data_IF_792149047439
#
_entry.id   IF_792149047439
#
_cell.length_a   1.000
_cell.length_b   1.000
_cell.length_c   1.000
_cell.angle_alpha   90.00
_cell.angle_beta   90.00
_cell.angle_gamma   90.00
#
_symmetry.space_group_name_H-M   'P 1'
#
loop_
_entity.id
_entity.type
_entity.pdbx_description
1 polymer ?
#
# COMPACT_ATOMS: atom_id res chain seq x y z
N UNK A 1 11.02 27.72 6.34
CA UNK A 1 11.17 26.45 5.38
C UNK A 1 10.27 24.97 5.72
N UNK A 2 9.19 25.35 5.04
CA UNK A 2 7.87 24.41 5.59
C UNK A 2 8.17 23.14 4.46
N UNK A 3 8.85 22.13 5.24
CA UNK A 3 8.66 20.96 4.16
C UNK A 3 7.94 19.87 4.87
N UNK A 4 6.46 20.29 5.06
CA UNK A 4 5.52 19.38 5.29
C UNK A 4 4.12 18.91 4.79
N UNK A 5 4.77 18.90 3.37
CA UNK A 5 3.31 19.02 2.47
C UNK A 5 3.52 17.70 1.25
N UNK A 6 4.24 17.01 1.31
CA UNK A 6 4.48 16.09 0.07
C UNK A 6 4.08 14.80 0.78
N UNK A 7 3.66 14.81 2.20
CA UNK A 7 3.11 13.07 2.78
C UNK A 7 1.24 13.11 1.90
N UNK A 8 0.88 13.89 2.61
CA UNK A 8 -0.64 14.27 2.08
C UNK A 8 -1.18 14.32 0.56
N UNK A 9 -0.23 14.93 -0.39
CA UNK A 9 0.01 15.04 -1.87
C UNK A 9 -0.11 13.18 -2.23
N UNK A 10 0.64 12.47 -1.83
CA UNK A 10 1.04 11.45 -2.61
C UNK A 10 -0.63 10.29 -2.08
N UNK A 11 -0.93 10.49 -0.90
CA UNK A 11 -1.85 9.59 -0.39
C UNK A 11 -3.24 9.80 -1.20
N UNK A 12 -3.48 11.55 -0.78
CA UNK A 12 -4.51 12.10 -2.03
C UNK A 12 -4.46 11.63 -3.27
N UNK A 13 -3.27 11.47 -4.37
CA UNK A 13 -3.27 10.94 -5.45
C UNK A 13 -3.83 9.63 -5.89
N UNK A 14 -2.45 8.96 -4.60
CA UNK A 14 -3.18 7.16 -4.44
C UNK A 14 -5.02 7.01 -4.25
N UNK A 15 -5.53 8.24 -4.05
CA UNK A 15 -6.47 7.72 -3.58
C UNK A 15 -7.88 8.18 -5.05
N UNK A 16 -7.40 9.73 -5.79
CA UNK A 16 -7.76 10.25 -6.92
C UNK A 16 -7.40 8.36 -7.85
N UNK A 17 -6.40 8.54 -7.99
CA UNK A 17 -6.05 6.91 -9.04
C UNK A 17 -6.65 6.05 -8.15
N UNK A 18 -7.20 5.62 -7.44
CA UNK A 18 -7.89 4.46 -6.75
C UNK A 18 -9.31 4.88 -7.24
N UNK A 19 -9.66 6.10 -7.28
CA UNK A 19 -11.09 5.98 -7.84
C UNK A 19 -11.40 5.85 -9.32
N UNK A 20 -10.81 6.59 -10.09
CA UNK A 20 -10.22 6.23 -11.58
C UNK A 20 -10.18 4.47 -11.82
N UNK A 21 -9.39 3.96 -11.02
CA UNK A 21 -9.54 2.48 -10.72
C UNK A 21 -11.34 1.71 -11.05
N UNK A 22 -11.40 1.93 -9.89
CA UNK A 22 -12.32 1.64 -9.43
C UNK A 22 -13.85 1.61 -10.31
N UNK A 23 -13.51 3.24 -11.28
CA UNK A 23 -14.52 3.15 -12.45
C UNK A 23 -14.06 2.61 -13.83
N UNK A 24 -12.48 1.76 -13.56
CA UNK A 24 -12.22 1.17 -14.79
C UNK A 24 -13.36 -0.43 -14.43
N UNK A 25 -13.96 -0.37 -12.99
CA UNK A 25 -13.84 -1.77 -12.76
C UNK A 25 -13.22 -2.59 -11.72
N UNK A 26 -11.71 -2.28 -11.96
CA UNK A 26 -10.79 -2.57 -11.06
C UNK A 26 -10.97 -2.35 -8.90
N UNK A 27 -10.67 -3.04 -8.48
CA UNK A 27 -11.31 -2.84 -7.50
C UNK A 27 -9.69 -2.47 -6.63
N UNK A 28 -9.36 -1.08 -5.74
CA UNK A 28 -8.30 -0.56 -5.32
C UNK A 28 -8.61 -1.07 -3.95
N UNK A 29 -8.36 -2.16 -3.36
CA UNK A 29 -8.60 -2.24 -2.45
C UNK A 29 -7.02 -3.32 -1.91
N UNK A 30 -6.93 -3.20 -0.12
CA UNK A 30 -5.82 -3.60 0.04
C UNK A 30 -5.46 -5.34 0.09
N UNK A 31 -6.28 -5.97 -0.33
CA UNK A 31 -5.46 -6.89 -0.81
C UNK A 31 -5.64 -7.66 -2.39
N UNK A 32 -6.17 -6.51 -2.87
CA UNK A 32 -5.59 -6.36 -4.38
C UNK A 32 -4.33 -5.99 -4.50
N UNK A 33 -4.14 -4.83 -3.79
CA UNK A 33 -2.43 -4.01 -4.04
C UNK A 33 -1.38 -5.29 -3.16
N UNK A 34 -1.77 -5.30 -2.16
CA UNK A 34 -0.55 -6.23 -0.85
C UNK A 34 -1.25 -7.62 -1.62
N UNK A 35 -0.89 -8.31 -1.87
CA UNK A 35 -1.79 -9.70 -2.57
C UNK A 35 -0.33 -10.62 -1.84
N UNK A 36 -0.68 -11.84 -1.72
CA UNK A 36 0.08 -12.79 -0.56
C UNK A 36 1.74 -12.80 -1.32
N UNK A 37 1.32 -12.32 -2.61
CA UNK A 37 2.98 -12.89 -3.27
C UNK A 37 3.60 -11.50 -3.30
N UNK A 38 2.63 -10.03 -3.09
CA UNK A 38 3.74 -9.49 -2.96
C UNK A 38 4.47 -8.80 -1.74
N UNK A 39 3.54 -9.72 -0.70
CA UNK A 39 4.13 -9.35 0.41
C UNK A 39 4.79 -10.17 1.08
N UNK A 40 5.16 -11.35 0.46
CA UNK A 40 6.39 -12.73 0.12
C UNK A 40 7.34 -12.03 -0.69
N UNK A 41 7.25 -10.91 -1.44
CA UNK A 41 8.89 -10.80 -2.27
C UNK A 41 9.02 -9.81 -1.75
N UNK A 42 8.26 -8.42 -0.82
CA UNK A 42 8.84 -6.90 -0.40
C UNK A 42 8.81 -6.80 0.77
N UNK A 43 8.40 -7.78 1.83
CA UNK A 43 8.17 -8.54 3.10
C UNK A 43 8.67 -9.57 3.51
N UNK A 44 8.35 -9.57 4.86
CA UNK A 44 9.03 -11.11 5.64
C UNK A 44 7.13 -11.71 6.10
N UNK A 45 6.14 -10.98 5.87
CA UNK A 45 4.84 -11.28 5.83
C UNK A 45 4.64 -12.27 4.85
N UNK A 46 3.91 -13.12 5.63
CA UNK A 46 2.97 -14.13 4.39
C UNK A 46 1.98 -13.96 3.49
N UNK A 47 1.34 -13.38 4.11
CA UNK A 47 -0.08 -12.79 4.00
C UNK A 47 -0.57 -11.25 4.66
N UNK A 48 -1.48 -10.85 4.39
CA UNK A 48 -2.03 -9.95 4.29
C UNK A 48 -3.08 -9.57 6.01
N UNK A 49 -3.18 -11.02 6.78
CA UNK A 49 -3.25 -11.02 7.87
C UNK A 49 -2.11 -11.08 8.73
N UNK A 50 -0.91 -11.61 8.49
CA UNK A 50 0.28 -11.16 9.50
C UNK A 50 0.74 -10.19 9.19
N UNK A 51 0.41 -9.61 7.95
CA UNK A 51 0.74 -7.87 7.96
C UNK A 51 -0.26 -6.99 8.62
N UNK A 52 -1.41 -7.44 9.13
CA UNK A 52 -2.49 -6.39 9.70
C UNK A 52 -2.22 -6.91 11.10
N UNK A 53 -1.96 -7.82 11.71
CA UNK A 53 -1.47 -8.58 13.11
C UNK A 53 -0.70 -7.52 13.46
N UNK A 54 1.21 -7.37 12.56
CA UNK A 54 2.15 -6.59 12.81
C UNK A 54 1.50 -5.43 13.24
N UNK A 55 0.47 -4.92 12.17
CA UNK A 55 0.30 -3.44 12.70
C UNK A 55 -0.81 -3.12 13.80
N UNK A 56 -1.14 -3.97 14.35
CA UNK A 56 -2.16 -4.31 15.55
C UNK A 56 -3.25 -4.29 15.06
N UNK A 57 -3.79 -4.90 14.07
CA UNK A 57 -5.10 -4.54 13.24
C UNK A 57 -5.72 -3.33 12.76
N UNK A 58 -4.76 -2.19 13.09
CA UNK A 58 -4.98 -0.63 12.42
C UNK A 58 -5.09 -0.30 11.00
N UNK A 59 -4.73 -1.47 9.87
CA UNK A 59 -5.06 -1.27 8.61
C UNK A 59 -6.19 -2.02 8.20
N UNK A 60 -7.54 -1.68 8.07
CA UNK A 60 -8.37 -2.26 7.28
C UNK A 60 -8.32 -1.41 6.24
N UNK A 61 -8.34 -0.48 5.62
CA UNK A 61 -8.15 0.23 4.30
C UNK A 61 -6.74 1.21 4.29
N UNK A 62 -6.75 1.37 2.96
CA UNK A 62 -5.73 2.34 2.69
C UNK A 62 -5.73 3.42 3.31
N UNK A 63 -6.40 4.02 3.75
CA UNK A 63 -6.50 5.22 4.78
C UNK A 63 -5.71 5.00 5.80
N UNK A 64 -5.75 3.82 6.73
CA UNK A 64 -5.28 3.19 7.50
C UNK A 64 -3.85 3.20 7.33
N UNK A 65 -3.48 3.29 6.60
CA UNK A 65 -1.91 3.11 5.96
C UNK A 65 -1.02 4.23 6.45
N UNK A 66 -1.69 5.84 6.19
CA UNK A 66 -1.46 6.67 6.03
C UNK A 66 -1.61 7.27 7.58
N UNK A 67 -2.47 6.35 8.38
CA UNK A 67 -2.15 6.77 10.05
C UNK A 67 -1.33 5.63 10.81
N UNK A 68 -0.22 4.74 10.00
CA UNK A 68 0.94 4.17 10.68
C UNK A 68 2.03 5.19 10.72
N UNK A 69 2.17 6.26 11.57
CA UNK A 69 3.11 6.69 11.98
C UNK A 69 4.43 5.83 12.30
N UNK A 70 4.16 4.95 12.90
CA UNK A 70 5.20 4.74 14.06
C UNK A 70 5.09 2.61 13.56
N UNK A 71 6.17 2.56 13.51
CA UNK A 71 6.42 1.38 12.13
C UNK A 71 7.50 0.25 12.25
N UNK A 72 7.17 -0.57 13.67
CA UNK A 72 8.04 -1.27 14.09
C UNK A 72 8.02 -2.75 12.58
N UNK A 73 6.41 -2.39 12.06
CA UNK A 73 6.45 -3.43 11.08
C UNK A 73 7.16 -3.14 9.67
N UNK A 74 7.56 -2.10 9.16
CA UNK A 74 8.67 -1.72 8.21
C UNK A 74 10.05 -2.28 8.80
N UNK A 75 10.49 -2.51 9.89
CA UNK A 75 12.07 -3.23 9.72
C UNK A 75 11.72 -4.39 9.12
N UNK A 76 10.45 -4.89 9.20
CA UNK A 76 10.01 -6.52 8.54
C UNK A 76 10.35 -6.53 6.71
N UNK A 77 10.21 -5.10 6.82
CA UNK A 77 9.43 -4.89 4.81
C UNK A 77 11.28 -4.51 4.43
N UNK A 78 10.91 -4.32 2.86
CA UNK A 78 12.10 -4.17 2.71
C UNK A 78 12.26 -2.25 1.92
N UNK A 79 11.11 -1.86 2.13
CA UNK A 79 10.74 -0.41 2.57
C UNK A 79 11.15 1.28 3.04
N UNK A 80 11.91 1.69 3.11
CA UNK A 80 11.83 2.92 3.87
C UNK A 80 10.75 3.36 4.51
N UNK A 81 9.89 3.69 4.25
CA UNK A 81 8.60 3.96 4.02
C UNK A 81 6.91 3.53 3.95
N UNK A 82 6.03 3.89 4.75
CA UNK A 82 4.83 3.15 4.51
C UNK A 82 4.19 3.73 2.82
N UNK A 83 4.78 4.66 2.89
CA UNK A 83 4.39 5.65 1.36
C UNK A 83 5.27 4.73 0.20
N UNK A 84 6.37 4.34 0.24
CA UNK A 84 7.09 3.44 -0.67
C UNK A 84 6.62 2.28 -1.44
N UNK A 85 6.17 1.28 0.51
CA UNK A 85 5.70 0.05 0.07
C UNK A 85 4.07 0.30 -0.62
N UNK A 86 3.66 1.67 -0.32
CA UNK A 86 2.28 1.31 -1.08
C UNK A 86 2.58 2.23 -2.43
N UNK A 87 3.55 2.82 -2.67
CA UNK A 87 3.83 3.25 -4.03
C UNK A 87 4.06 1.89 -4.72
N UNK A 88 5.04 0.89 -4.14
CA UNK A 88 5.22 -0.22 -5.05
C UNK A 88 4.28 -1.20 -5.07
N UNK A 89 3.34 -1.44 -4.18
CA UNK A 89 2.23 -2.37 -4.34
C UNK A 89 0.94 -1.88 -5.53
N UNK A 90 0.86 -0.26 -5.85
CA UNK A 90 0.35 0.39 -6.43
C UNK A 90 1.17 -0.50 -8.00
N UNK A 91 2.11 0.29 -8.67
CA UNK A 91 3.11 -0.55 -9.37
C UNK A 91 2.93 -1.33 -9.92
N UNK A 92 2.92 -2.56 -8.90
CA UNK A 92 2.56 -3.74 -9.19
C UNK A 92 1.82 -4.41 -9.49
N UNK A 93 0.31 -3.76 -9.01
CA UNK A 93 -0.87 -3.91 -9.20
C UNK A 93 -1.17 -3.42 -10.65
N UNK A 94 -0.89 -2.03 -10.90
CA UNK A 94 -0.84 -1.82 -12.71
C UNK A 94 -0.05 -2.37 -13.48
N UNK A 95 1.28 -3.23 -13.48
CA UNK A 95 1.74 -3.98 -14.09
C UNK A 95 0.80 -5.07 -14.12
N UNK A 96 0.05 -6.14 -13.01
CA UNK A 96 -0.69 -7.13 -13.30
C UNK A 96 -1.77 -6.75 -13.98
N UNK A 97 -2.52 -5.60 -13.97
CA UNK A 97 -3.60 -4.61 -14.81
C UNK A 97 -3.24 -5.09 -16.56
N UNK A 98 -2.21 -3.94 -16.94
CA UNK A 98 -1.74 -3.73 -17.99
C UNK A 98 -0.79 -4.69 -18.56
N UNK A 99 0.24 -5.56 -17.92
CA UNK A 99 0.80 -6.89 -18.87
C UNK A 99 0.13 -7.99 -18.57
N UNK A 100 -1.03 -8.17 -18.51
CA UNK A 100 -2.06 -9.53 -18.35
C UNK A 100 -2.62 -9.66 -19.73
N UNK A 101 -2.46 -8.39 -20.30
CA UNK A 101 -2.84 -8.59 -21.83
C UNK A 101 -2.03 -9.17 -23.15
#
# INVERSE_FOLDING_TARGET
MEQKNSKKNFFEQAKEFGGMMANLGNSFDLPTLLTDSFLQTYTQYRNLTELKNACGGKIQTIDGFENLEDTSFLSQTNFQSVEEMFHKAMEVHLDSVFNAN
#
